data_IF_012546376805
#
_entry.id   IF_012546376805
#
_cell.length_a   1.000
_cell.length_b   1.000
_cell.length_c   1.000
_cell.angle_alpha   90.00
_cell.angle_beta   90.00
_cell.angle_gamma   90.00
#
_symmetry.space_group_name_H-M   'P 1'
#
loop_
_entity.id
_entity.type
_entity.pdbx_description
1 polymer ?
#
# COMPACT_ATOMS: atom_id res chain seq x y z
N UNK A 1 -5.29 -0.64 -25.33
CA UNK A 1 -4.65 -0.82 -23.78
C UNK A 1 -3.61 0.30 -23.48
N UNK A 2 -4.75 1.49 -22.53
CA UNK A 2 -4.05 2.95 -22.25
C UNK A 2 -2.84 2.90 -21.66
N UNK A 3 -3.10 2.32 -20.40
CA UNK A 3 -1.52 2.28 -19.95
C UNK A 3 -1.32 0.82 -19.43
N UNK A 4 -0.22 0.06 -18.54
CA UNK A 4 -0.04 -1.02 -18.23
C UNK A 4 0.73 -0.66 -16.90
N UNK A 5 1.12 -1.23 -15.49
CA UNK A 5 1.76 -0.60 -14.87
C UNK A 5 1.90 -2.19 -13.95
N UNK A 6 2.90 -2.77 -13.88
CA UNK A 6 3.63 -3.71 -13.10
C UNK A 6 4.18 -3.19 -11.82
N UNK A 7 3.84 -4.45 -10.76
CA UNK A 7 3.89 -4.15 -9.54
C UNK A 7 5.17 -5.09 -9.12
N UNK A 8 5.68 -4.67 -7.85
CA UNK A 8 6.38 -6.08 -6.73
C UNK A 8 5.58 -6.34 -6.07
N UNK A 9 5.58 -7.03 -5.25
CA UNK A 9 4.71 -7.86 -3.88
C UNK A 9 4.53 -6.66 -2.59
N UNK A 10 5.14 -5.56 -2.86
CA UNK A 10 4.69 -4.39 -1.66
C UNK A 10 4.36 -3.02 -2.33
N UNK A 11 3.70 -3.33 -3.78
CA UNK A 11 2.79 -1.96 -4.24
C UNK A 11 3.66 -1.16 -4.93
N UNK A 12 5.34 -1.15 -5.13
CA UNK A 12 6.00 -0.40 -5.90
C UNK A 12 5.83 -0.77 -7.63
N UNK A 13 6.12 0.31 -7.94
CA UNK A 13 5.86 0.55 -9.61
C UNK A 13 6.96 0.40 -10.08
N UNK A 14 7.44 -1.04 -10.85
CA UNK A 14 8.46 -1.28 -11.35
C UNK A 14 8.80 -1.18 -12.64
N UNK A 15 7.74 -1.14 -13.37
CA UNK A 15 7.45 -0.61 -14.84
C UNK A 15 6.36 0.02 -15.18
N UNK A 16 5.75 0.97 -16.10
CA UNK A 16 4.48 2.15 -16.85
C UNK A 16 4.53 2.33 -17.90
N UNK A 17 3.44 1.74 -18.70
CA UNK A 17 3.58 2.52 -20.13
C UNK A 17 3.75 3.78 -20.78
N UNK A 18 2.50 4.36 -19.71
CA UNK A 18 1.97 5.66 -19.96
C UNK A 18 2.13 6.60 -18.73
N UNK A 19 3.08 7.03 -18.24
CA UNK A 19 3.03 7.72 -17.10
C UNK A 19 2.26 9.60 -16.98
N UNK A 20 1.97 9.58 -18.47
CA UNK A 20 1.12 10.60 -18.72
C UNK A 20 -0.33 10.76 -18.22
N UNK A 21 -0.87 9.27 -17.87
CA UNK A 21 -1.97 8.79 -17.93
C UNK A 21 -2.41 8.30 -16.62
N UNK A 22 -2.72 9.04 -15.71
CA UNK A 22 -3.09 9.02 -13.84
C UNK A 22 -4.29 8.16 -13.89
N UNK A 23 -3.77 7.13 -13.31
CA UNK A 23 -5.07 6.39 -12.42
C UNK A 23 -4.97 6.64 -11.26
N UNK A 24 -6.20 6.99 -10.23
CA UNK A 24 -6.48 7.34 -9.10
C UNK A 24 -6.25 5.83 -8.36
N UNK A 25 -6.74 4.72 -9.06
CA UNK A 25 -6.52 3.41 -8.07
C UNK A 25 -5.90 2.62 -8.92
N UNK A 26 -4.96 1.73 -7.79
CA UNK A 26 -3.25 1.17 -8.15
C UNK A 26 -3.66 0.04 -7.54
N UNK A 27 -2.79 -0.41 -6.85
CA UNK A 27 -2.05 -1.75 -6.19
C UNK A 27 -3.31 -2.20 -5.01
N UNK A 28 -4.24 -2.99 -5.13
CA UNK A 28 -4.83 -2.95 -4.16
C UNK A 28 -6.58 -2.33 -3.94
N UNK A 29 -6.97 -1.57 -5.19
CA UNK A 29 -7.68 -0.58 -5.24
C UNK A 29 -7.69 0.56 -4.29
N UNK A 30 -6.02 0.47 -4.31
CA UNK A 30 -5.84 2.10 -3.26
C UNK A 30 -5.20 3.13 -4.17
N UNK A 31 -5.66 4.39 -3.10
CA UNK A 31 -5.25 5.63 -4.26
C UNK A 31 -4.21 5.92 -4.05
N UNK A 32 -3.08 5.85 -5.16
CA UNK A 32 -1.81 6.51 -4.71
C UNK A 32 -1.76 8.23 -5.02
N UNK A 33 -1.28 8.73 -4.36
CA UNK A 33 -0.85 9.69 -4.37
C UNK A 33 0.70 10.63 -4.88
N UNK A 34 0.69 10.79 -6.14
CA UNK A 34 1.87 10.98 -7.48
C UNK A 34 2.88 11.85 -6.34
N UNK A 35 2.57 13.58 -6.15
CA UNK A 35 3.04 13.92 -5.62
C UNK A 35 4.06 13.06 -4.18
N UNK A 36 3.83 12.47 -3.74
CA UNK A 36 4.60 11.94 -2.50
C UNK A 36 4.90 10.02 -2.95
N UNK A 37 4.00 9.70 -3.94
CA UNK A 37 4.43 7.96 -4.13
C UNK A 37 3.64 7.03 -3.09
N UNK A 38 2.95 7.62 -1.93
CA UNK A 38 2.52 6.83 -1.20
C UNK A 38 1.15 6.38 -1.44
N UNK A 39 0.48 5.46 -0.67
CA UNK A 39 -0.64 4.93 -1.15
C UNK A 39 -1.69 4.92 0.48
N UNK A 40 -2.48 5.27 -0.28
CA UNK A 40 -3.47 6.02 1.02
C UNK A 40 -4.56 4.14 1.35
N UNK A 41 -4.37 4.33 2.68
CA UNK A 41 -5.05 3.05 3.11
C UNK A 41 -6.26 3.13 3.94
N UNK A 42 -7.15 4.38 3.69
CA UNK A 42 -8.15 4.94 4.83
C UNK A 42 -7.32 5.48 6.05
N UNK A 43 -6.96 4.43 6.84
CA UNK A 43 -6.53 5.33 8.15
C UNK A 43 -5.31 5.80 8.76
N UNK A 44 -3.87 5.19 7.66
CA UNK A 44 -2.99 5.14 7.57
C UNK A 44 -2.54 5.26 5.77
N UNK A 45 -1.44 6.10 5.74
CA UNK A 45 -0.92 6.20 3.99
C UNK A 45 1.03 5.15 4.19
N UNK A 46 1.05 4.43 3.81
CA UNK A 46 1.54 3.35 3.50
C UNK A 46 2.75 3.92 2.33
N UNK A 47 3.80 3.34 3.10
CA UNK A 47 4.92 3.63 1.78
C UNK A 47 5.27 2.60 1.22
N UNK A 48 5.32 2.08 0.04
CA UNK A 48 5.87 1.19 -1.01
C UNK A 48 7.19 1.06 -1.01
N UNK A 49 7.98 2.27 -1.14
CA UNK A 49 9.77 2.16 -1.13
C UNK A 49 10.04 1.86 -0.07
N UNK A 50 9.56 1.18 0.99
CA UNK A 50 9.92 0.99 1.75
C UNK A 50 9.59 -0.14 2.76
N UNK A 51 8.53 -0.77 1.95
CA UNK A 51 7.01 -1.29 2.44
C UNK A 51 6.36 -1.64 3.36
N UNK A 52 6.23 0.13 4.44
CA UNK A 52 5.66 -0.33 5.51
C UNK A 52 4.48 1.40 6.11
N UNK A 53 3.80 1.35 6.78
CA UNK A 53 2.87 2.36 7.15
C UNK A 53 3.91 3.10 7.67
N UNK A 54 3.52 4.94 7.15
CA UNK A 54 4.61 5.57 7.87
C UNK A 54 3.96 6.58 9.18
N UNK A 55 3.09 5.75 9.60
CA UNK A 55 2.64 6.02 10.89
C UNK A 55 1.82 5.11 11.35
N UNK A 56 2.07 4.68 12.82
CA UNK A 56 1.37 3.81 13.99
C UNK A 56 0.42 3.36 13.61
N UNK A 57 -0.19 2.02 13.79
CA UNK A 57 -1.59 1.36 13.69
C UNK A 57 -2.56 2.31 14.87
N UNK A 58 -3.87 2.81 14.75
CA UNK A 58 -4.51 3.40 15.50
C UNK A 58 -5.04 3.09 16.49
N UNK A 59 -5.17 1.14 16.18
CA UNK A 59 -5.40 0.35 17.33
C UNK A 59 -4.55 0.22 18.34
N UNK A 60 -2.96 0.58 17.77
CA UNK A 60 -1.83 -0.08 18.76
C UNK A 60 -1.46 -1.68 18.54
N UNK A 61 -1.13 -2.35 19.51
CA UNK A 61 -1.49 -3.66 19.82
C UNK A 61 -2.72 -3.96 19.32
N UNK A 62 -3.75 -3.46 19.82
CA UNK A 62 -5.12 -4.26 19.97
C UNK A 62 -5.19 -4.31 18.13
N UNK A 63 -4.64 -4.07 17.16
CA UNK A 63 -4.85 -4.63 15.61
C UNK A 63 -4.10 -5.92 16.02
N UNK A 64 -3.67 -6.91 17.12
CA UNK A 64 -3.50 -8.18 16.47
C UNK A 64 -1.60 -8.17 16.14
N UNK A 65 -0.98 -7.31 16.11
CA UNK A 65 0.68 -6.85 15.41
C UNK A 65 1.32 -6.39 16.50
N UNK A 66 2.52 -7.33 17.19
CA UNK A 66 3.61 -6.48 17.77
C UNK A 66 4.44 -5.33 16.83
N UNK A 67 4.12 -5.35 15.68
CA UNK A 67 4.63 -4.57 14.67
C UNK A 67 3.94 -3.13 14.34
N UNK A 68 3.68 -1.86 14.78
CA UNK A 68 2.38 -1.27 14.52
C UNK A 68 2.79 -0.63 13.13
N UNK A 69 3.98 -0.49 12.38
CA UNK A 69 4.13 -0.40 11.02
C UNK A 69 4.19 -1.04 9.76
N UNK A 70 3.57 -2.34 10.16
CA UNK A 70 4.06 -3.63 9.37
C UNK A 70 2.76 -3.38 8.44
N UNK A 71 3.07 -3.93 7.21
CA UNK A 71 2.35 -3.86 6.12
C UNK A 71 2.05 -5.38 5.64
N UNK A 72 0.41 -5.83 6.30
CA UNK A 72 -0.08 -7.18 5.73
C UNK A 72 1.04 -8.52 6.29
N UNK A 73 1.69 -8.27 7.25
CA UNK A 73 2.36 -9.34 8.17
C UNK A 73 3.66 -9.51 6.87
N UNK A 74 3.88 -8.71 6.78
CA UNK A 74 5.30 -9.06 5.78
C UNK A 74 4.77 -9.94 4.62
N UNK A 75 3.41 -10.37 4.26
CA UNK A 75 3.52 -11.31 3.13
C UNK A 75 1.73 -11.09 2.27
N UNK A 76 2.07 -9.69 2.05
CA UNK A 76 1.64 -9.13 0.95
C UNK A 76 0.91 -9.85 -0.22
N UNK A 77 1.57 -11.22 -0.68
CA UNK A 77 0.70 -11.96 -1.92
C UNK A 77 0.64 -13.14 -1.36
N UNK A 78 0.54 -13.65 0.12
CA UNK A 78 -0.32 -14.61 0.94
C UNK A 78 -1.88 -14.52 1.32
N UNK A 79 -2.84 -14.52 0.48
CA UNK A 79 -4.38 -13.97 0.95
C UNK A 79 -4.84 -13.19 1.76
N UNK A 80 -3.47 -12.40 2.96
CA UNK A 80 -3.89 -11.49 3.65
C UNK A 80 -3.61 -9.97 2.77
N UNK A 81 -4.70 -9.45 3.38
CA UNK A 81 -5.02 -7.66 3.17
C UNK A 81 -5.54 -7.50 4.39
N UNK A 82 -4.66 -5.90 3.80
CA UNK A 82 -5.51 -4.75 4.74
C UNK A 82 -6.37 -3.95 4.21
N UNK A 83 -7.78 -4.12 4.31
CA UNK A 83 -8.50 -3.38 3.94
C UNK A 83 -8.73 -2.01 4.49
N UNK A 84 -8.28 -1.82 5.91
CA UNK A 84 -8.69 -0.76 6.59
C UNK A 84 -7.60 0.48 6.99
N UNK A 85 -6.65 -0.12 6.52
CA UNK A 85 -5.10 0.20 7.36
C UNK A 85 -4.76 0.17 8.52
N UNK A 86 -6.04 -0.40 9.47
CA UNK A 86 -5.52 -1.02 10.74
C UNK A 86 -5.26 -2.25 11.22
N UNK A 87 -4.61 -2.85 10.22
CA UNK A 87 -4.17 -4.58 10.57
C UNK A 87 -5.16 -5.22 11.89
N UNK A 88 -5.40 -6.50 11.02
CA UNK A 88 -5.63 -7.83 11.53
C UNK A 88 -4.96 -8.64 10.80
#
# INVERSE_FOLDING_TARGET
MLDHITYDSCSQVTSETNPDFDVRFGYTGRERDDATGLMYYRARYYDPAVARFISEDSLGFDAGDANLYRYVFNSPTNNYTDPSGESR
#
